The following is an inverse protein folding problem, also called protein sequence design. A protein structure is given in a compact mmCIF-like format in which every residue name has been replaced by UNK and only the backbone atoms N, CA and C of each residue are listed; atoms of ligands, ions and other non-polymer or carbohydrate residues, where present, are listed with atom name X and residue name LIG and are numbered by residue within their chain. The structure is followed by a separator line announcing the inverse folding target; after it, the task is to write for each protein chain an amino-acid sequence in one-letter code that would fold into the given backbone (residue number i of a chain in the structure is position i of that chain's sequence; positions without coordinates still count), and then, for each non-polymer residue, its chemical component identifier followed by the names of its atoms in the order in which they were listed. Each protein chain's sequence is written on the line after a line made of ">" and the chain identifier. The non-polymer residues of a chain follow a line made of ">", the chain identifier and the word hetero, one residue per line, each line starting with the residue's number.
data_IF_127923136597
#
_entry.id   IF_127923136597
#
_cell.length_a   1.000
_cell.length_b   1.000
_cell.length_c   1.000
_cell.angle_alpha   90.00
_cell.angle_beta   90.00
_cell.angle_gamma   90.00
#
_symmetry.space_group_name_H-M   'P 1'
#
loop_
_entity.id
_entity.type
_entity.pdbx_description
1 polymer ?
#
# COMPACT_ATOMS: atom_id res chain seq x y z
N UNK A 1 21.81 -50.18 20.70
CA UNK A 1 22.69 -49.11 19.82
C UNK A 1 21.35 -48.45 19.22
N UNK A 2 20.53 -48.92 18.74
CA UNK A 2 19.50 -48.26 17.46
C UNK A 2 18.73 -46.90 18.17
N UNK A 3 18.85 -46.64 19.43
CA UNK A 3 17.94 -45.39 20.38
C UNK A 3 18.77 -44.48 20.35
N UNK A 4 19.96 -44.73 20.32
CA UNK A 4 20.92 -43.31 20.45
C UNK A 4 20.93 -42.79 18.81
N UNK A 5 20.99 -43.16 18.21
CA UNK A 5 21.22 -42.83 16.30
C UNK A 5 20.00 -41.99 16.17
N UNK A 6 18.95 -42.19 17.03
CA UNK A 6 17.34 -41.76 16.63
C UNK A 6 17.54 -39.98 17.07
N UNK A 7 18.27 -40.09 18.29
CA UNK A 7 18.20 -39.04 19.11
C UNK A 7 19.12 -38.13 18.51
N UNK A 8 20.13 -39.00 18.16
CA UNK A 8 21.54 -37.86 17.80
C UNK A 8 20.79 -37.11 16.03
N UNK A 9 19.85 -37.70 15.45
CA UNK A 9 19.42 -37.45 14.30
C UNK A 9 18.27 -36.54 14.83
N UNK A 10 17.49 -36.04 15.34
CA UNK A 10 16.50 -35.52 16.11
C UNK A 10 17.01 -34.38 16.87
N UNK A 11 18.16 -34.34 17.45
CA UNK A 11 19.20 -33.51 18.21
C UNK A 11 19.79 -32.18 16.78
N UNK A 12 20.44 -33.29 15.29
CA UNK A 12 21.03 -32.72 14.31
C UNK A 12 19.81 -31.40 13.75
N UNK A 13 18.44 -32.30 13.34
CA UNK A 13 17.80 -31.27 12.61
C UNK A 13 17.06 -30.34 13.68
N UNK A 14 16.95 -30.10 14.70
CA UNK A 14 16.79 -29.46 15.59
C UNK A 14 17.46 -28.25 15.32
N UNK A 15 18.94 -28.82 15.51
CA UNK A 15 19.87 -27.53 15.64
C UNK A 15 20.13 -27.17 13.70
N UNK A 16 19.74 -27.86 12.95
CA UNK A 16 19.85 -27.34 11.88
C UNK A 16 18.51 -26.46 11.38
N UNK A 17 17.35 -26.38 11.60
CA UNK A 17 16.41 -25.74 12.03
C UNK A 17 16.69 -24.54 12.42
N UNK A 18 17.30 -24.19 13.63
CA UNK A 18 17.49 -22.77 14.30
C UNK A 18 18.52 -21.76 13.46
N UNK A 19 19.23 -22.44 12.43
CA UNK A 19 20.07 -21.69 11.61
C UNK A 19 19.30 -20.82 10.41
N UNK A 20 18.07 -20.91 10.14
CA UNK A 20 17.46 -19.53 9.38
C UNK A 20 16.92 -18.82 10.07
N UNK A 21 17.42 -18.24 11.19
CA UNK A 21 17.06 -16.81 11.50
C UNK A 21 17.86 -15.57 10.36
N UNK A 22 17.17 -15.55 9.04
CA UNK A 22 17.73 -14.72 8.29
C UNK A 22 18.24 -12.96 9.04
N UNK A 23 19.41 -12.89 9.04
CA UNK A 23 20.28 -11.66 9.23
C UNK A 23 19.76 -10.20 9.30
N UNK A 24 18.82 -9.44 9.60
CA UNK A 24 18.35 -8.30 9.50
C UNK A 24 19.12 -7.55 8.94
N UNK A 25 18.74 -6.30 8.28
CA UNK A 25 19.78 -5.23 7.32
C UNK A 25 19.74 -4.54 8.12
N UNK A 26 21.34 -4.06 8.31
CA UNK A 26 22.42 -3.29 9.51
C UNK A 26 21.35 -2.19 9.20
N UNK A 27 21.15 -1.50 10.24
CA UNK A 27 20.85 -0.17 10.11
C UNK A 27 22.41 0.89 9.73
N UNK A 28 22.12 1.77 8.97
CA UNK A 28 23.56 2.45 8.95
C UNK A 28 23.39 4.05 9.65
N UNK A 29 24.51 3.86 10.45
CA UNK A 29 24.77 5.30 11.18
C UNK A 29 24.47 6.47 10.45
N UNK A 30 23.79 7.37 11.58
CA UNK A 30 23.04 8.50 10.87
C UNK A 30 24.50 9.43 11.26
N UNK A 31 24.75 9.40 10.09
CA UNK A 31 26.01 10.50 9.49
C UNK A 31 25.76 11.85 9.04
N UNK A 32 24.44 12.19 8.72
CA UNK A 32 23.86 13.24 7.78
C UNK A 32 22.34 13.05 8.24
N UNK A 33 21.62 14.37 7.16
CA UNK A 33 20.74 14.21 6.98
C UNK A 33 20.19 13.43 5.70
N UNK A 34 20.78 12.70 4.23
CA UNK A 34 21.03 12.30 3.33
C UNK A 34 21.82 11.19 3.71
N UNK A 35 21.40 9.91 3.62
CA UNK A 35 22.62 8.33 4.07
C UNK A 35 22.20 8.06 2.53
N UNK A 36 23.00 7.76 1.68
CA UNK A 36 22.79 7.23 0.62
C UNK A 36 23.95 5.98 0.07
N UNK A 37 23.72 4.75 0.43
CA UNK A 37 24.70 3.21 0.50
C UNK A 37 25.05 2.95 -0.34
N UNK A 38 24.00 3.52 -1.89
CA UNK A 38 23.82 2.96 -3.19
C UNK A 38 24.71 4.43 -4.29
N UNK A 39 24.86 5.12 -3.74
CA UNK A 39 25.73 6.02 -4.60
C UNK A 39 24.60 6.43 -5.73
N UNK A 40 23.48 6.55 -5.63
CA UNK A 40 22.21 6.41 -6.12
C UNK A 40 22.55 8.17 -6.82
N UNK A 41 22.86 9.44 -6.19
CA UNK A 41 23.21 10.71 -5.82
C UNK A 41 24.34 10.96 -6.14
N UNK A 42 24.89 12.04 -7.15
CA UNK A 42 25.82 12.70 -7.32
C UNK A 42 26.11 13.31 -5.99
N UNK A 43 27.98 13.33 -5.68
CA UNK A 43 27.89 14.43 -4.04
C UNK A 43 27.62 15.92 -4.61
N UNK A 44 27.37 16.28 -5.82
CA UNK A 44 26.70 17.59 -5.64
C UNK A 44 25.30 17.59 -5.40
N UNK A 45 24.42 16.43 -5.38
CA UNK A 45 22.73 16.39 -5.46
C UNK A 45 22.83 15.90 -3.98
N UNK A 46 23.54 15.02 -3.42
CA UNK A 46 23.88 15.06 -1.84
C UNK A 46 23.83 16.02 -0.78
N UNK A 47 24.82 16.80 -1.65
CA UNK A 47 24.75 17.70 -0.89
C UNK A 47 23.94 19.38 -1.01
N UNK A 48 22.93 19.45 -2.09
CA UNK A 48 21.71 20.23 -2.47
C UNK A 48 21.01 19.84 -1.16
N UNK A 49 20.41 18.39 -1.51
CA UNK A 49 19.44 17.68 -0.63
C UNK A 49 19.80 18.00 0.59
N UNK A 50 21.43 17.85 1.46
CA UNK A 50 21.37 17.70 2.99
C UNK A 50 21.36 19.77 3.21
N UNK A 51 21.25 20.61 2.06
CA UNK A 51 21.00 22.02 2.46
C UNK A 51 19.57 22.48 2.61
N UNK A 52 18.82 21.42 1.99
CA UNK A 52 17.51 21.63 1.53
C UNK A 52 16.87 21.15 3.22
N UNK A 53 16.74 20.34 3.51
CA UNK A 53 16.76 19.49 4.83
C UNK A 53 17.24 20.23 6.11
N UNK A 54 18.83 20.60 5.91
CA UNK A 54 19.32 21.93 6.83
C UNK A 54 18.12 23.08 7.09
N UNK A 55 18.36 23.50 6.11
CA UNK A 55 17.58 24.76 5.97
C UNK A 55 16.19 24.17 6.50
N UNK A 56 15.02 23.45 5.88
CA UNK A 56 13.96 22.99 7.11
C UNK A 56 13.98 22.99 8.48
N UNK A 57 15.07 22.30 9.04
CA UNK A 57 15.06 22.11 10.10
C UNK A 57 15.33 22.99 11.05
N UNK A 58 16.46 24.24 10.22
CA UNK A 58 17.00 25.37 11.34
C UNK A 58 15.43 26.21 11.07
N UNK A 59 14.52 26.15 10.22
CA UNK A 59 13.18 27.34 10.23
C UNK A 59 12.19 26.67 11.31
N UNK A 60 11.93 25.18 11.25
CA UNK A 60 10.94 24.97 11.62
C UNK A 60 11.09 23.46 13.29
N UNK A 61 12.17 23.40 13.54
CA UNK A 61 12.79 22.45 14.39
C UNK A 61 12.20 21.23 14.07
N UNK A 62 12.13 20.93 13.65
CA UNK A 62 12.15 19.55 12.94
C UNK A 62 12.38 18.76 12.01
N UNK A 63 12.95 17.47 12.28
CA UNK A 63 14.14 16.79 11.73
C UNK A 63 13.38 15.64 10.20
N UNK A 64 13.94 16.14 9.32
CA UNK A 64 13.45 15.08 8.14
C UNK A 64 15.24 14.45 7.40
N UNK A 65 14.78 13.44 7.23
CA UNK A 65 15.91 12.60 6.85
C UNK A 65 15.81 11.79 5.07
N UNK A 66 16.66 11.37 4.58
CA UNK A 66 16.45 10.44 3.66
C UNK A 66 17.26 9.37 3.36
N UNK A 67 17.06 8.12 3.57
CA UNK A 67 18.00 6.78 3.54
C UNK A 67 17.67 6.13 2.10
N UNK A 68 18.59 5.67 1.56
CA UNK A 68 19.12 4.72 0.57
C UNK A 68 19.67 3.72 0.92
N UNK A 69 18.91 2.55 0.89
CA UNK A 69 19.15 0.88 0.83
C UNK A 69 19.59 0.21 -0.27
N UNK A 70 20.15 -0.33 -0.44
CA UNK A 70 20.09 -1.96 -1.56
C UNK A 70 18.54 -2.40 -1.48
N UNK A 71 18.13 -2.82 0.36
CA UNK A 71 17.61 -3.80 0.15
C UNK A 71 17.00 -3.91 1.57
N UNK A 72 15.51 -4.65 2.06
CA UNK A 72 15.33 -4.54 3.41
C UNK A 72 15.06 -6.05 3.98
N UNK A 73 15.06 -6.91 2.74
CA UNK A 73 14.98 -8.35 2.92
C UNK A 73 15.75 -8.69 3.98
N UNK A 74 15.54 -9.67 5.24
CA UNK A 74 14.13 -9.99 5.10
C UNK A 74 13.22 -9.54 5.57
N UNK A 75 13.36 -8.03 6.05
CA UNK A 75 12.19 -7.25 6.95
C UNK A 75 11.65 -6.94 5.71
N UNK A 76 10.24 -6.62 5.82
CA UNK A 76 9.26 -5.54 4.92
C UNK A 76 9.94 -4.27 5.15
N UNK A 77 9.44 -2.93 4.21
CA UNK A 77 10.38 -1.85 4.19
C UNK A 77 9.39 -0.89 5.71
N UNK A 78 8.41 -1.35 5.96
CA UNK A 78 8.11 -0.61 7.15
C UNK A 78 8.48 -1.12 8.48
N UNK A 79 8.70 -2.48 8.71
CA UNK A 79 9.42 -2.64 10.18
C UNK A 79 10.75 -2.16 9.74
N UNK A 80 11.63 -2.08 8.80
CA UNK A 80 12.92 -1.74 8.41
C UNK A 80 12.89 0.29 8.59
N UNK A 81 12.25 0.34 8.34
CA UNK A 81 11.81 1.77 8.37
C UNK A 81 11.22 2.79 9.74
N UNK A 82 10.65 2.04 10.37
CA UNK A 82 10.16 1.78 11.60
C UNK A 82 11.81 1.84 12.65
N UNK A 83 12.59 0.64 12.71
CA UNK A 83 13.54 0.20 13.28
C UNK A 83 14.85 1.50 13.05
N UNK A 84 14.79 1.74 11.90
CA UNK A 84 15.43 3.23 11.49
C UNK A 84 15.14 4.50 12.21
N UNK A 85 13.78 4.30 12.25
CA UNK A 85 13.76 5.76 12.46
C UNK A 85 13.27 5.83 14.14
N UNK A 86 13.43 4.81 15.32
CA UNK A 86 13.88 4.36 16.79
C UNK A 86 15.11 4.71 16.86
N UNK A 87 16.26 3.78 16.22
CA UNK A 87 17.88 4.25 16.15
C UNK A 87 18.01 5.11 16.39
N UNK A 88 17.90 5.70 15.29
CA UNK A 88 18.19 7.16 14.63
C UNK A 88 17.59 8.32 15.55
N UNK A 89 16.59 8.11 16.33
CA UNK A 89 14.87 8.80 17.27
C UNK A 89 15.72 10.61 16.57
N UNK A 90 15.11 10.83 15.40
CA UNK A 90 14.62 12.01 14.16
C UNK A 90 13.52 12.65 15.45
N UNK A 91 13.94 14.15 15.07
CA UNK A 91 13.08 14.68 15.78
C UNK A 91 13.31 15.27 17.09
N UNK A 92 12.69 16.38 17.13
CA UNK A 92 12.56 16.80 18.90
C UNK A 92 12.60 15.74 20.28
N UNK A 93 12.52 15.97 21.16
CA UNK A 93 12.10 15.05 22.28
C UNK A 93 11.05 16.16 22.74
N UNK A 94 10.03 14.89 23.30
CA UNK A 94 8.83 15.14 23.64
C UNK A 94 7.92 15.73 22.30
N UNK A 95 8.52 16.35 21.28
CA UNK A 95 7.64 16.49 20.58
C UNK A 95 7.39 15.94 19.30
N UNK A 96 8.60 14.95 19.26
CA UNK A 96 8.23 14.05 18.23
C UNK A 96 7.62 14.20 16.90
N UNK A 97 8.94 15.46 16.05
CA UNK A 97 8.76 15.86 15.22
C UNK A 97 9.34 15.46 14.14
N UNK A 98 10.20 14.30 13.69
CA UNK A 98 11.03 13.75 12.94
C UNK A 98 9.85 13.13 12.01
N UNK A 99 11.03 12.84 10.20
CA UNK A 99 10.26 12.19 9.41
C UNK A 99 11.56 11.55 8.47
N UNK A 100 11.37 10.40 8.03
CA UNK A 100 12.10 9.79 7.35
C UNK A 100 11.51 8.87 6.09
N UNK A 101 12.33 9.72 4.76
CA UNK A 101 11.57 8.75 3.46
C UNK A 101 13.12 7.79 3.50
N UNK A 102 12.68 6.33 3.40
CA UNK A 102 13.38 5.20 3.28
C UNK A 102 12.85 4.63 1.80
N UNK A 103 13.74 4.41 0.96
CA UNK A 103 14.32 3.76 -0.23
C UNK A 103 15.02 2.52 0.02
N UNK A 104 14.24 1.27 -0.91
CA UNK A 104 15.04 0.41 -1.19
C UNK A 104 15.66 0.26 -2.33
N UNK A 105 15.95 0.30 -2.75
CA UNK A 105 16.78 0.47 -4.50
C UNK A 105 15.80 -1.09 -5.14
N UNK A 106 16.47 -1.72 -4.55
CA UNK A 106 16.56 -2.95 -5.54
C UNK A 106 15.08 -3.78 -4.97
N UNK A 107 14.79 -3.82 -4.15
CA UNK A 107 13.49 -4.16 -3.55
C UNK A 107 11.82 -3.15 -4.42
N UNK A 108 12.72 -1.85 -5.11
CA UNK A 108 11.90 -0.99 -5.46
C UNK A 108 10.50 -0.40 -4.87
N UNK A 109 10.69 -0.54 -3.55
CA UNK A 109 9.96 0.34 -2.52
C UNK A 109 10.44 1.24 -1.70
N UNK A 110 9.57 1.93 -1.12
CA UNK A 110 10.07 3.09 -0.51
C UNK A 110 9.20 3.54 0.51
N UNK A 111 9.31 3.88 1.83
CA UNK A 111 7.87 4.57 2.75
C UNK A 111 8.54 6.29 3.23
N UNK A 112 7.40 6.68 3.28
CA UNK A 112 8.03 7.97 4.39
C UNK A 112 7.21 7.27 6.11
N UNK A 113 8.26 7.34 7.06
CA UNK A 113 8.01 7.27 8.64
C UNK A 113 8.02 8.72 9.16
N UNK A 114 6.60 8.52 9.75
CA UNK A 114 6.27 9.66 10.26
C UNK A 114 6.17 9.81 12.13
N UNK A 115 6.91 10.58 12.55
CA UNK A 115 6.94 10.85 14.24
C UNK A 115 5.33 10.95 14.79
N UNK A 116 5.23 11.03 15.77
CA UNK A 116 3.98 11.25 16.57
C UNK A 116 3.72 12.76 16.15
N UNK A 117 4.39 13.67 16.43
CA UNK A 117 4.00 15.54 16.46
C UNK A 117 4.23 15.66 14.95
N UNK A 118 4.35 14.93 13.78
CA UNK A 118 3.84 15.30 12.29
C UNK A 118 2.53 14.65 12.08
N UNK A 119 1.98 13.67 12.89
CA UNK A 119 0.83 12.86 12.16
C UNK A 119 -0.04 14.07 11.57
N UNK A 120 0.11 15.48 12.56
CA UNK A 120 -1.51 16.28 11.87
C UNK A 120 -1.52 16.77 10.41
N UNK A 121 -0.18 16.99 10.50
CA UNK A 121 -0.03 17.65 9.05
C UNK A 121 0.47 16.14 7.57
N UNK A 122 1.09 15.46 8.19
CA UNK A 122 2.06 14.24 7.27
C UNK A 122 1.13 13.22 7.80
N UNK A 123 0.14 13.07 7.75
CA UNK A 123 -0.99 11.68 7.67
C UNK A 123 -0.82 10.56 6.91
N UNK A 124 -1.25 9.52 7.30
CA UNK A 124 -1.01 8.24 6.29
C UNK A 124 -1.39 8.63 4.51
N UNK A 125 -2.83 8.92 4.61
CA UNK A 125 -3.31 9.86 3.19
C UNK A 125 -2.40 10.52 2.83
N UNK A 126 -2.18 11.14 3.46
CA UNK A 126 -1.19 12.72 2.77
C UNK A 126 0.44 11.91 2.26
N UNK A 127 1.21 11.22 2.75
CA UNK A 127 1.63 10.60 3.09
C UNK A 127 2.05 9.58 1.70
N UNK A 128 0.78 8.65 1.73
CA UNK A 128 0.35 8.20 0.31
C UNK A 128 0.52 8.82 -0.45
N UNK A 129 -0.06 10.03 -0.62
CA UNK A 129 -0.67 10.83 -1.93
C UNK A 129 0.94 11.28 -2.62
N UNK A 130 2.05 11.77 -1.84
CA UNK A 130 3.39 12.17 -1.99
C UNK A 130 4.06 11.04 -2.66
N UNK A 131 3.63 10.00 -1.82
CA UNK A 131 4.20 8.70 -2.68
C UNK A 131 4.12 8.30 -3.91
N UNK A 132 2.65 8.30 -4.54
CA UNK A 132 1.85 7.67 -5.29
C UNK A 132 1.83 9.05 -6.54
N UNK A 133 1.89 9.63 -6.62
CA UNK A 133 1.23 11.08 -7.28
C UNK A 133 2.96 11.65 -7.85
N UNK A 134 3.60 11.81 -6.76
CA UNK A 134 4.92 12.71 -6.75
C UNK A 134 5.83 11.95 -6.66
N UNK A 135 6.54 11.18 -6.41
CA UNK A 135 7.54 10.10 -6.15
C UNK A 135 7.63 8.84 -7.09
N UNK A 136 6.86 8.55 -7.17
CA UNK A 136 6.67 7.11 -7.74
C UNK A 136 6.62 7.18 -9.24
N UNK A 137 5.82 8.20 -9.92
CA UNK A 137 5.96 8.21 -11.07
C UNK A 137 7.53 8.84 -11.76
N UNK A 138 8.17 9.52 -10.87
CA UNK A 138 9.64 9.57 -11.14
C UNK A 138 10.69 8.82 -11.34
N UNK A 139 10.16 7.84 -9.62
CA UNK A 139 11.38 6.54 -9.84
C UNK A 139 10.76 5.07 -10.96
N UNK A 140 9.62 5.47 -11.71
CA UNK A 140 9.45 4.70 -12.69
C UNK A 140 9.84 4.98 -13.97
N UNK A 141 10.78 6.30 -14.25
CA UNK A 141 11.04 6.98 -15.23
C UNK A 141 12.89 7.12 -14.80
N UNK A 142 13.29 6.13 -13.84
CA UNK A 142 14.68 6.43 -13.00
C UNK A 142 14.93 7.48 -12.79
N UNK A 143 14.33 8.60 -12.82
CA UNK A 143 14.79 10.02 -12.04
C UNK A 143 14.49 9.79 -10.11
N UNK A 144 15.72 9.25 -9.89
CA UNK A 144 15.34 9.14 -8.26
C UNK A 144 15.68 10.26 -7.79
N UNK A 145 16.90 11.01 -8.18
CA UNK A 145 17.25 12.63 -7.77
C UNK A 145 15.63 13.56 -7.92
N UNK A 146 15.25 13.69 -8.77
CA UNK A 146 14.15 14.49 -9.15
C UNK A 146 12.88 13.68 -8.09
N UNK A 147 12.56 12.75 -8.22
CA UNK A 147 11.54 12.17 -7.35
C UNK A 147 11.97 12.46 -5.48
N UNK A 148 13.04 12.04 -5.19
CA UNK A 148 13.49 12.43 -3.77
C UNK A 148 13.31 14.30 -3.07
N UNK A 149 14.04 14.93 -3.98
CA UNK A 149 13.65 16.60 -4.19
C UNK A 149 12.42 16.65 -3.81
N UNK A 150 11.71 16.31 -4.85
CA UNK A 150 10.05 16.80 -5.34
C UNK A 150 9.13 16.28 -3.71
N UNK A 151 9.28 14.60 -3.52
CA UNK A 151 8.77 14.24 -2.11
C UNK A 151 9.51 15.09 -1.22
N UNK A 152 10.41 15.65 -0.99
CA UNK A 152 11.23 16.71 0.26
C UNK A 152 10.36 17.56 0.21
N UNK A 153 10.71 18.37 -0.98
CA UNK A 153 9.94 19.35 -0.86
C UNK A 153 8.34 19.37 -0.79
N UNK A 154 7.72 18.00 -1.07
CA UNK A 154 6.20 18.47 -0.77
C UNK A 154 6.03 17.81 0.87
N UNK A 155 6.72 17.28 1.35
CA UNK A 155 6.60 16.85 2.89
C UNK A 155 7.49 18.11 3.17
N UNK A 156 7.98 18.77 2.90
CA UNK A 156 8.29 20.52 4.12
C UNK A 156 7.11 21.33 3.46
N UNK A 157 6.63 21.53 2.35
CA UNK A 157 4.99 22.12 2.26
C UNK A 157 3.90 22.07 3.19
N UNK A 158 3.98 20.68 3.28
CA UNK A 158 2.70 20.16 4.04
C UNK A 158 3.05 20.63 5.46
N UNK A 159 4.38 20.28 6.02
CA UNK A 159 4.66 20.62 7.39
C UNK A 159 5.01 21.87 7.55
N UNK A 160 4.49 23.10 6.54
CA UNK A 160 4.48 24.40 7.10
C UNK A 160 2.98 24.65 6.60
N UNK A 161 2.92 23.94 6.58
CA UNK A 161 0.72 24.29 6.18
C UNK A 161 0.56 24.37 5.56
N UNK A 162 1.45 24.22 4.27
CA UNK A 162 0.45 24.01 2.56
C UNK A 162 -0.31 22.87 2.79
N UNK A 163 -1.67 23.29 2.10
CA UNK A 163 -2.75 22.25 1.47
C UNK A 163 -1.36 21.32 0.39
N UNK A 164 -1.85 20.40 0.36
CA UNK A 164 -1.05 19.55 -1.33
C UNK A 164 -1.91 20.06 -1.91
N UNK A 165 -1.39 20.08 -3.80
CA UNK A 165 -2.49 20.62 -4.65
C UNK A 165 -3.48 19.45 -4.59
N UNK A 166 -4.25 19.82 -5.10
CA UNK A 166 -5.49 19.10 -5.33
C UNK A 166 -5.36 17.75 -6.01
N UNK A 167 -6.19 16.54 -5.43
CA UNK A 167 -5.63 15.23 -6.06
C UNK A 167 -5.32 14.94 -8.01
N UNK A 168 -4.70 15.10 -8.47
CA UNK A 168 -4.89 14.75 -9.68
C UNK A 168 -5.71 13.50 -9.99
N UNK A 169 -7.15 14.27 -10.73
CA UNK A 169 -8.09 13.34 -10.98
C UNK A 169 -7.85 12.29 -11.86
N UNK A 170 -7.33 11.30 -10.83
CA UNK A 170 -6.80 9.27 -11.96
C UNK A 170 -7.99 9.78 -13.18
N UNK A 171 -7.16 10.07 -14.37
CA UNK A 171 -8.41 9.67 -15.62
C UNK A 171 -8.72 8.43 -15.36
N UNK A 172 -9.96 8.13 -14.88
CA UNK A 172 -10.50 7.04 -14.78
C UNK A 172 -10.64 6.78 -16.04
N UNK A 173 -9.42 6.46 -16.96
CA UNK A 173 -9.10 5.43 -18.00
C UNK A 173 -10.17 4.18 -18.18
N UNK A 174 -11.29 4.55 -18.79
CA UNK A 174 -11.96 3.63 -18.64
C UNK A 174 -13.51 3.13 -18.51
N UNK A 175 -13.47 4.02 -16.94
CA UNK A 175 -14.68 3.64 -16.19
C UNK A 175 -16.30 4.56 -17.21
N UNK A 176 -15.84 5.78 -17.15
CA UNK A 176 -16.68 6.63 -17.92
C UNK A 176 -16.89 6.13 -19.17
N UNK A 177 -16.07 5.39 -20.03
CA UNK A 177 -16.87 5.11 -20.99
C UNK A 177 -17.52 3.54 -21.55
N UNK A 178 -16.74 2.74 -20.14
CA UNK A 178 -18.13 1.53 -19.43
C UNK A 178 -19.31 1.80 -19.28
N UNK A 179 -20.03 3.15 -18.72
CA UNK A 179 -20.98 3.23 -18.13
C UNK A 179 -22.13 3.56 -19.94
N UNK A 180 -21.62 4.25 -20.81
CA UNK A 180 -21.59 4.15 -21.96
C UNK A 180 -22.48 3.06 -22.53
N UNK A 181 -21.36 1.92 -22.30
CA UNK A 181 -21.75 0.97 -23.29
C UNK A 181 -22.54 -0.37 -22.62
N UNK A 182 -23.36 0.00 -20.92
CA UNK A 182 -23.88 -0.67 -19.71
C UNK A 182 -24.96 -1.00 -20.40
N UNK A 183 -25.90 -0.32 -21.10
CA UNK A 183 -27.07 -1.28 -22.02
C UNK A 183 -26.79 -1.69 -23.28
N UNK A 184 -26.16 -1.22 -23.64
CA UNK A 184 -25.57 -2.60 -25.01
C UNK A 184 -24.82 -3.86 -24.03
N UNK A 185 -24.10 -3.47 -23.49
CA UNK A 185 -23.71 -5.48 -22.67
C UNK A 185 -24.77 -5.99 -22.44
N UNK A 186 -25.80 -5.33 -21.22
CA UNK A 186 -26.67 -5.78 -20.99
C UNK A 186 -28.21 -6.45 -22.05
N UNK A 187 -28.36 -5.54 -23.03
CA UNK A 187 -28.60 -6.05 -24.05
C UNK A 187 -28.51 -7.40 -24.49
N UNK A 188 -27.05 -7.33 -24.87
CA UNK A 188 -26.47 -8.70 -25.89
C UNK A 188 -26.29 -9.53 -24.38
N UNK A 189 -26.32 -9.56 -23.29
CA UNK A 189 -26.12 -10.90 -22.32
C UNK A 189 -28.01 -10.94 -22.11
N UNK A 190 -28.73 -10.58 -22.48
CA UNK A 190 -30.40 -10.77 -22.35
C UNK A 190 -30.73 -11.88 -23.63
N UNK A 191 -30.17 -11.23 -24.98
CA UNK A 191 -30.32 -12.33 -25.94
C UNK A 191 -29.42 -13.14 -26.10
N UNK A 192 -28.08 -12.98 -25.76
CA UNK A 192 -27.08 -14.34 -25.81
C UNK A 192 -27.54 -15.46 -24.65
N UNK A 193 -28.30 -15.04 -23.56
CA UNK A 193 -28.46 -16.08 -22.42
C UNK A 193 -29.88 -16.46 -23.12
N UNK A 194 -30.99 -15.58 -24.02
CA UNK A 194 -31.83 -15.92 -24.48
C UNK A 194 -31.99 -17.95 -24.78
N UNK A 195 -30.98 -17.33 -26.12
CA UNK A 195 -30.56 -18.49 -27.44
C UNK A 195 -29.84 -19.44 -26.74
N UNK A 196 -29.02 -19.44 -25.93
CA UNK A 196 -28.54 -20.41 -25.30
C UNK A 196 -29.24 -21.41 -24.05
N UNK A 197 -30.34 -20.68 -24.09
CA UNK A 197 -31.46 -21.19 -23.26
C UNK A 197 -32.01 -21.87 -23.72
N UNK A 198 -32.25 -21.75 -24.94
CA UNK A 198 -33.67 -22.35 -25.98
C UNK A 198 -32.93 -23.27 -26.82
N UNK A 199 -31.46 -23.00 -26.66
CA UNK A 199 -30.85 -24.48 -27.13
C UNK A 199 -29.88 -25.46 -26.22
N UNK A 200 -29.41 -25.07 -25.42
CA UNK A 200 -28.88 -25.86 -23.62
C UNK A 200 -29.83 -26.60 -22.86
N UNK A 201 -31.28 -25.90 -22.92
CA UNK A 201 -31.84 -26.02 -21.47
C UNK A 201 -31.96 -25.03 -20.42
N UNK A 202 -33.00 -24.96 -19.11
CA UNK A 202 -32.75 -24.13 -18.30
C UNK A 202 -31.77 -24.07 -17.19
N UNK A 203 -30.86 -25.29 -17.05
CA UNK A 203 -29.82 -25.32 -15.78
C UNK A 203 -28.71 -24.98 -16.81
N UNK A 204 -28.04 -26.09 -17.94
CA UNK A 204 -26.91 -25.77 -18.53
C UNK A 204 -26.97 -24.08 -19.30
N UNK A 205 -27.96 -23.90 -19.71
CA UNK A 205 -27.70 -22.21 -19.99
C UNK A 205 -27.38 -21.20 -19.21
N UNK A 206 -28.05 -21.02 -18.28
CA UNK A 206 -27.64 -20.45 -16.96
C UNK A 206 -26.12 -20.52 -16.00
N UNK A 207 -25.77 -21.58 -16.35
CA UNK A 207 -24.46 -21.84 -15.89
C UNK A 207 -23.88 -21.51 -16.86
N UNK A 208 -23.77 -21.56 -17.92
CA UNK A 208 -22.77 -20.96 -18.98
C UNK A 208 -22.98 -19.58 -19.08
N UNK A 209 -24.14 -18.92 -18.99
CA UNK A 209 -24.55 -16.89 -19.23
C UNK A 209 -23.50 -16.65 -17.75
N UNK A 210 -24.07 -17.48 -16.53
CA UNK A 210 -23.31 -17.08 -15.17
C UNK A 210 -21.57 -16.89 -15.27
N UNK A 211 -21.25 -17.88 -15.55
CA UNK A 211 -19.86 -18.51 -16.12
C UNK A 211 -19.55 -17.25 -16.70
N UNK A 212 -19.86 -17.05 -18.09
CA UNK A 212 -19.23 -15.80 -19.44
C UNK A 212 -19.62 -14.42 -18.27
N UNK A 213 -20.72 -14.36 -17.68
CA UNK A 213 -20.77 -12.55 -16.90
C UNK A 213 -19.88 -12.92 -15.28
N UNK A 214 -19.76 -13.77 -15.52
CA UNK A 214 -18.39 -13.64 -13.90
C UNK A 214 -17.12 -13.40 -14.54
N UNK A 215 -16.62 -14.42 -15.54
CA UNK A 215 -15.75 -13.81 -16.69
C UNK A 215 -15.11 -12.88 -16.78
N UNK A 216 -16.45 -12.47 -17.65
CA UNK A 216 -16.04 -10.85 -18.19
C UNK A 216 -15.96 -9.64 -16.84
N UNK A 217 -16.95 -10.05 -15.76
CA UNK A 217 -16.69 -9.00 -14.54
C UNK A 217 -15.38 -8.95 -13.99
N UNK A 218 -14.40 -10.05 -14.13
CA UNK A 218 -13.29 -10.49 -13.21
C UNK A 218 -12.41 -10.31 -14.28
N UNK A 219 -11.85 -9.89 -15.63
CA UNK A 219 -11.73 -9.26 -16.82
C UNK A 219 -11.68 -7.62 -16.33
N UNK A 220 -12.87 -7.20 -16.46
CA UNK A 220 -12.47 -5.86 -16.38
C UNK A 220 -12.79 -4.93 -14.94
N UNK A 221 -13.00 -5.55 -14.06
CA UNK A 221 -13.24 -4.77 -12.58
C UNK A 221 -11.89 -5.26 -11.72
N UNK A 222 -11.03 -6.59 -11.55
CA UNK A 222 -9.78 -7.32 -11.70
C UNK A 222 -10.42 -7.55 -9.89
N UNK A 223 -11.07 -7.35 -9.67
CA UNK A 223 -12.16 -7.64 -8.08
C UNK A 223 -13.03 -8.93 -8.36
N UNK A 224 -12.52 -10.12 -7.63
CA UNK A 224 -12.97 -11.58 -7.22
C UNK A 224 -14.24 -11.46 -7.13
N UNK A 225 -14.36 -10.84 -6.05
CA UNK A 225 -15.28 -10.77 -5.37
C UNK A 225 -16.86 -10.26 -6.00
N UNK A 226 -16.29 -9.13 -6.54
CA UNK A 226 -17.59 -8.32 -7.61
C UNK A 226 -17.66 -9.40 -8.63
N UNK A 227 -17.35 -10.35 -9.37
CA UNK A 227 -17.33 -10.87 -10.25
C UNK A 227 -18.31 -12.29 -10.03
N UNK A 228 -17.88 -12.83 -8.79
CA UNK A 228 -18.91 -13.61 -7.83
C UNK A 228 -19.94 -13.20 -7.63
N UNK A 229 -20.32 -11.94 -7.10
CA UNK A 229 -21.78 -11.50 -6.84
C UNK A 229 -22.22 -11.27 -8.53
N UNK A 230 -22.02 -10.77 -9.40
CA UNK A 230 -22.50 -10.38 -10.35
C UNK A 230 -22.88 -11.93 -11.39
N UNK A 231 -21.79 -13.09 -11.09
CA UNK A 231 -22.49 -14.24 -11.74
C UNK A 231 -23.37 -14.84 -10.92
N UNK A 232 -23.36 -15.19 -9.94
CA UNK A 232 -24.39 -15.24 -8.78
C UNK A 232 -25.97 -14.67 -8.86
N UNK A 233 -25.87 -13.37 -9.07
CA UNK A 233 -27.04 -12.86 -9.21
C UNK A 233 -27.59 -12.76 -10.61
N UNK A 234 -26.58 -13.00 -11.72
CA UNK A 234 -27.29 -13.24 -13.30
C UNK A 234 -27.76 -15.21 -13.29
N UNK A 235 -27.08 -15.55 -12.67
CA UNK A 235 -27.50 -17.45 -12.83
C UNK A 235 -29.02 -17.15 -11.98
N UNK A 236 -28.59 -16.11 -10.44
CA UNK A 236 -30.51 -16.13 -10.35
C UNK A 236 -31.15 -15.80 -10.63
N UNK A 237 -31.05 -14.62 -11.66
CA UNK A 237 -31.77 -13.78 -12.31
C UNK A 237 -32.40 -14.87 -13.78
N UNK A 238 -31.35 -15.44 -13.96
CA UNK A 238 -31.63 -16.56 -15.25
C UNK A 238 -32.69 -18.21 -15.22
N UNK A 239 -32.87 -18.14 -13.71
CA UNK A 239 -33.18 -19.15 -12.76
C UNK A 239 -34.62 -18.55 -12.45
N UNK A 240 -34.72 -17.35 -12.09
CA UNK A 240 -36.15 -16.81 -11.35
C UNK A 240 -37.24 -16.14 -12.32
N UNK A 241 -36.42 -15.52 -13.65
CA UNK A 241 -37.15 -15.17 -15.01
C UNK A 241 -38.21 -15.81 -15.04
N UNK A 242 -38.13 -16.90 -15.33
CA UNK A 242 -39.43 -18.02 -16.11
C UNK A 242 -40.36 -18.26 -15.17
N UNK A 243 -40.80 -17.15 -14.49
CA UNK A 243 -42.39 -17.47 -14.04
C UNK A 243 -42.73 -16.40 -13.22
N UNK A 244 -43.49 -15.42 -13.63
CA UNK A 244 -44.14 -14.70 -12.70
C UNK A 244 -43.91 -12.81 -12.75
N UNK A 245 -45.05 -12.74 -12.89
CA UNK A 245 -45.34 -11.15 -13.19
C UNK A 245 -45.36 -11.15 -11.37
N UNK A 246 -45.40 -9.84 -10.79
CA UNK A 246 -45.67 -9.20 -10.07
C UNK A 246 -45.49 -9.94 -8.45
N UNK A 247 -44.26 -8.98 -7.72
CA UNK A 247 -44.67 -8.57 -6.45
C UNK A 247 -44.00 -8.05 -5.72
N UNK A 248 -43.71 -6.93 -5.03
CA UNK A 248 -42.94 -5.68 -4.75
C UNK A 248 -42.52 -6.25 -3.23
N UNK A 249 -41.15 -6.57 -2.62
CA UNK A 249 -41.10 -6.47 -1.40
C UNK A 249 -39.98 -5.30 -1.10
N UNK A 250 -40.68 -4.05 -0.31
CA UNK A 250 -39.84 -3.07 0.46
C UNK A 250 -39.18 -4.06 1.21
N UNK A 251 -38.10 -3.31 1.83
CA UNK A 251 -37.85 -3.36 3.19
C UNK A 251 -36.65 -3.70 3.82
N UNK A 252 -35.65 -2.50 4.57
CA UNK A 252 -35.30 -2.35 5.62
C UNK A 252 -33.62 -2.25 5.64
N UNK A 253 -33.13 -1.49 5.65
CA UNK A 253 -31.64 -1.25 6.43
C UNK A 253 -31.61 -1.44 7.62
N UNK A 254 -30.63 -1.93 8.15
CA UNK A 254 -30.32 -2.24 9.60
C UNK A 254 -28.64 -2.27 9.62
N UNK A 255 -28.34 -1.08 10.43
CA UNK A 255 -26.90 -0.51 10.63
C UNK A 255 -26.50 -1.52 11.85
N UNK A 256 -25.13 -1.58 12.25
CA UNK A 256 -24.47 -2.14 13.23
C UNK A 256 -23.00 -1.73 12.72
N UNK A 257 -22.59 -1.19 13.69
CA UNK A 257 -21.54 -0.13 14.20
C UNK A 257 -20.43 -1.33 15.15
N UNK A 258 -19.67 -1.40 15.08
CA UNK A 258 -18.57 -2.58 16.20
C UNK A 258 -17.53 -1.77 15.63
N UNK A 259 -17.12 -0.90 17.08
CA UNK A 259 -16.37 -0.68 17.80
C UNK A 259 -15.32 -1.68 18.49
N UNK A 260 -14.02 -1.45 18.08
CA UNK A 260 -12.88 -2.30 18.87
C UNK A 260 -11.42 -1.88 18.96
N UNK A 261 -11.53 -1.20 19.72
CA UNK A 261 -10.17 -0.43 20.41
C UNK A 261 -9.53 -1.45 20.99
N UNK A 262 -8.01 -1.43 21.32
CA UNK A 262 -6.86 -1.94 21.72
C UNK A 262 -6.20 -1.17 21.61
N UNK A 263 -5.94 -0.59 23.30
CA UNK A 263 -4.84 0.07 23.39
C UNK A 263 -3.15 -0.87 24.07
N UNK A 264 -2.28 -0.38 23.87
CA UNK A 264 -1.04 -1.33 23.62
C UNK A 264 0.05 -0.22 24.24
N UNK A 265 0.54 -0.39 25.59
CA UNK A 265 1.27 0.31 26.38
C UNK A 265 2.47 0.89 25.20
N UNK A 266 2.81 2.17 25.87
CA UNK A 266 4.32 2.99 25.34
C UNK A 266 5.34 2.34 25.79
N UNK A 267 6.30 2.56 24.98
CA UNK A 267 8.15 2.41 24.94
C UNK A 267 8.78 4.08 25.47
N UNK A 268 9.13 3.81 26.10
CA UNK A 268 9.78 5.45 26.47
C UNK A 268 11.28 5.52 26.12
N UNK A 269 11.53 5.92 25.42
CA UNK A 269 12.95 6.12 25.02
C UNK A 269 13.51 7.73 24.73
N UNK A 270 14.18 8.07 25.06
CA UNK A 270 14.33 9.53 25.25
C UNK A 270 15.10 10.33 23.89
N UNK A 271 13.87 10.31 22.76
CA UNK A 271 14.19 10.51 21.29
C UNK A 271 12.88 11.13 20.83
N UNK A 272 12.52 11.36 19.58
CA UNK A 272 11.24 11.24 18.85
C UNK A 272 10.81 9.80 18.86
N UNK A 273 9.21 9.89 19.13
CA UNK A 273 8.55 8.63 19.06
C UNK A 273 8.15 8.03 17.77
N UNK A 274 8.36 7.00 17.14
CA UNK A 274 7.44 6.71 16.18
C UNK A 274 6.53 5.54 16.18
N UNK A 275 5.52 5.53 16.00
CA UNK A 275 4.06 4.89 16.11
C UNK A 275 3.49 3.66 14.84
N UNK A 276 4.43 3.82 13.39
CA UNK A 276 4.10 3.59 12.54
C UNK A 276 3.66 3.85 11.57
N UNK A 277 2.97 5.17 11.85
CA UNK A 277 2.39 6.30 10.87
C UNK A 277 3.17 6.57 9.87
N UNK A 278 3.03 6.99 8.65
CA UNK A 278 3.23 7.16 7.34
C UNK A 278 3.11 6.21 6.50
N UNK A 279 3.35 6.02 5.20
CA UNK A 279 2.74 5.39 3.70
C UNK A 279 3.91 4.31 3.28
N UNK A 280 3.72 3.30 2.81
CA UNK A 280 4.56 2.69 1.70
C UNK A 280 3.92 2.70 0.50
N UNK A 281 4.97 2.42 -0.71
CA UNK A 281 4.61 2.57 -2.18
C UNK A 281 5.55 1.56 -3.19
N UNK A 282 5.67 1.49 -3.95
CA UNK A 282 6.47 0.75 -4.98
C UNK A 282 6.56 1.15 -5.98
N UNK A 283 7.18 1.41 -7.04
CA UNK A 283 7.54 1.82 -8.43
C UNK A 283 8.01 0.89 -9.15
#
# INVERSE_FOLDING_TARGET
>A
MAMNTARASLLALTLCWSFVAGAQVPVPPLTGRVTDQMATLTAEQKVALEQTLQGFEARKGSQLAVLIVPTTAPETIEQYALRVAELWKLGRKKVDDGAILVIAKTDRALRIEVGYGLEGALNDATSKRIISETITPRFKQEDFYGGITAGVDQIIRVVDGDSLPAPKARSAVGVANIQQYVPVIFILALVIGGVLRSVLGRFPGALVTGGVVAGAAWLFAGAVSIALVAGVMALMFTLLSGGMGGRGVGGHYGGGLGRGGFGGGGFSGGGGGFGGGGASGRW
#
